data_IF_923167338315
#
_entry.id   IF_923167338315
#
_cell.length_a   1.000
_cell.length_b   1.000
_cell.length_c   1.000
_cell.angle_alpha   90.00
_cell.angle_beta   90.00
_cell.angle_gamma   90.00
#
_symmetry.space_group_name_H-M   'P 1'
#
loop_
_entity.id
_entity.type
_entity.pdbx_description
1 polymer ?
#
# COMPACT_ATOMS: atom_id res chain seq x y z
N UNK A 1 -6.15 19.18 31.66
CA UNK A 1 -7.02 18.39 30.94
C UNK A 1 -6.69 17.62 30.13
N UNK A 2 -6.47 16.47 30.04
CA UNK A 2 -5.59 15.27 29.20
C UNK A 2 -6.42 15.63 28.18
N UNK A 3 -6.26 15.69 26.77
CA UNK A 3 -7.13 15.91 25.05
C UNK A 3 -6.07 14.21 24.87
N UNK A 4 -6.39 13.56 25.15
CA UNK A 4 -5.88 11.93 24.53
C UNK A 4 -6.96 11.92 23.33
N UNK A 5 -6.48 12.60 22.17
CA UNK A 5 -6.55 12.45 21.23
C UNK A 5 -6.92 11.22 20.82
N UNK A 6 -8.52 10.94 20.09
CA UNK A 6 -9.48 10.27 19.66
C UNK A 6 -8.45 9.75 18.45
N UNK A 7 -7.38 8.94 18.45
CA UNK A 7 -6.59 8.13 16.93
C UNK A 7 -7.64 6.79 17.49
N UNK A 8 -9.31 6.61 16.58
CA UNK A 8 -9.57 5.54 16.64
C UNK A 8 -8.72 4.48 15.72
N UNK A 9 -8.42 3.83 16.79
CA UNK A 9 -7.16 2.50 16.53
C UNK A 9 -7.99 2.03 15.16
N UNK A 10 -7.27 2.50 13.78
CA UNK A 10 -7.36 1.89 12.68
C UNK A 10 -6.54 0.77 12.79
N UNK A 11 -7.06 -0.58 13.30
CA UNK A 11 -6.51 -1.74 12.95
C UNK A 11 -6.67 -1.71 11.46
N UNK A 12 -4.89 -1.93 10.53
CA UNK A 12 -5.14 -1.81 9.16
C UNK A 12 -5.83 -3.57 9.14
N UNK A 13 -6.85 -3.60 8.54
CA UNK A 13 -7.61 -4.94 7.62
C UNK A 13 -6.71 -5.21 6.87
N UNK A 14 -5.75 -6.51 7.74
CA UNK A 14 -4.90 -7.10 6.92
C UNK A 14 -5.82 -8.71 6.69
N UNK A 15 -5.97 -9.06 4.98
CA UNK A 15 -6.74 -10.00 4.88
C UNK A 15 -5.54 -11.35 5.28
N UNK A 16 -6.09 -12.67 5.55
CA UNK A 16 -5.08 -13.57 5.47
C UNK A 16 -4.79 -14.06 4.23
N UNK A 17 -4.96 -13.79 3.58
CA UNK A 17 -4.38 -14.15 2.19
C UNK A 17 -2.90 -13.16 1.60
N UNK A 18 -2.52 -12.38 2.56
CA UNK A 18 -1.25 -11.56 2.58
C UNK A 18 -0.14 -12.65 3.16
N UNK A 19 -0.71 -13.65 4.34
CA UNK A 19 0.45 -14.49 4.97
C UNK A 19 0.57 -15.39 3.82
N UNK A 20 -0.29 -15.64 3.25
CA UNK A 20 -0.54 -16.79 2.23
C UNK A 20 0.68 -16.46 1.10
N UNK A 21 0.18 -15.33 0.57
CA UNK A 21 0.92 -14.47 -0.49
C UNK A 21 2.77 -14.48 -0.36
N UNK A 22 2.81 -14.16 0.68
CA UNK A 22 4.11 -13.34 1.35
C UNK A 22 4.88 -12.51 0.41
N UNK A 23 4.16 -11.33 0.35
CA UNK A 23 4.71 -10.07 -0.28
C UNK A 23 6.11 -9.57 0.35
N UNK A 24 6.76 -8.81 -0.47
CA UNK A 24 8.20 -8.18 -0.31
C UNK A 24 7.73 -7.03 0.80
N UNK A 25 8.49 -6.62 2.15
CA UNK A 25 8.02 -5.05 2.18
C UNK A 25 7.74 -3.86 1.72
N UNK A 26 8.68 -4.30 0.20
CA UNK A 26 8.06 -3.06 -0.34
C UNK A 26 6.94 -2.89 -1.38
N UNK A 27 6.35 -4.62 -1.59
CA UNK A 27 5.51 -4.49 -2.34
C UNK A 27 3.98 -4.63 -1.64
N UNK A 28 4.58 -4.57 -0.34
CA UNK A 28 3.41 -4.26 0.81
C UNK A 28 2.61 -3.03 1.27
N UNK A 29 4.28 -2.45 1.29
CA UNK A 29 4.36 -1.11 1.02
C UNK A 29 3.34 -0.22 0.50
N UNK A 30 3.58 -0.54 -0.76
CA UNK A 30 3.14 0.19 -2.01
C UNK A 30 1.45 -0.22 -2.05
N UNK A 31 1.03 -1.43 -2.25
CA UNK A 31 0.19 -1.97 -1.91
C UNK A 31 -0.86 -0.91 -0.97
N UNK A 32 -0.34 -1.37 0.17
CA UNK A 32 -1.14 0.00 1.37
C UNK A 32 -1.41 1.02 0.90
N UNK A 33 -0.43 1.86 0.35
CA UNK A 33 -0.65 3.11 -0.60
C UNK A 33 -1.55 3.26 -1.55
N UNK A 34 -1.73 2.41 -2.44
CA UNK A 34 -2.65 2.38 -3.41
C UNK A 34 -3.78 2.51 -3.12
N UNK A 35 -3.84 1.43 -2.22
CA UNK A 35 -5.58 1.05 -1.55
C UNK A 35 -6.02 2.17 -0.38
N UNK A 36 -5.09 2.95 0.27
CA UNK A 36 -5.36 3.52 1.29
C UNK A 36 -5.86 4.87 0.10
N UNK A 37 -5.26 5.72 -0.88
CA UNK A 37 -5.22 6.54 -2.32
C UNK A 37 -6.82 6.56 -3.07
N UNK A 38 -6.78 4.85 -3.75
CA UNK A 38 -8.34 4.22 -4.31
C UNK A 38 -9.40 4.72 -3.29
N UNK A 39 -9.16 4.07 -2.39
CA UNK A 39 -10.77 4.11 -1.47
C UNK A 39 -11.38 2.76 -2.13
N UNK A 40 -12.75 3.60 -2.68
CA UNK A 40 -13.64 2.93 -3.16
C UNK A 40 -13.45 3.01 -4.51
N UNK A 41 -12.57 4.27 -5.09
CA UNK A 41 -12.39 4.00 -6.54
C UNK A 41 -11.29 3.87 -7.00
N UNK A 42 -10.46 4.48 -8.05
CA UNK A 42 -9.05 4.28 -8.62
C UNK A 42 -8.44 5.11 -7.91
N UNK A 43 -6.86 4.34 -8.03
CA UNK A 43 -5.65 5.51 -7.57
C UNK A 43 -5.00 5.96 -8.91
N UNK A 44 -4.74 7.10 -9.49
CA UNK A 44 -4.05 7.82 -10.76
C UNK A 44 -3.14 8.60 -10.06
N UNK A 45 -2.12 7.85 -8.98
CA UNK A 45 -0.67 8.51 -8.69
C UNK A 45 0.06 8.19 -9.84
N UNK A 46 1.25 9.01 -10.15
CA UNK A 46 2.49 8.34 -11.11
C UNK A 46 3.40 7.63 -10.62
N UNK A 47 3.88 7.23 -11.20
CA UNK A 47 5.34 6.18 -10.71
C UNK A 47 6.25 7.19 -9.80
N UNK A 48 6.73 8.42 -10.15
CA UNK A 48 7.75 9.08 -9.05
C UNK A 48 7.20 9.54 -8.05
N UNK A 49 5.30 9.62 -7.72
CA UNK A 49 4.79 10.30 -6.78
C UNK A 49 4.67 8.85 -5.35
N UNK A 50 4.34 7.64 -6.43
CA UNK A 50 4.27 6.64 -5.70
C UNK A 50 5.65 6.12 -4.93
N UNK A 51 7.15 6.38 -5.86
CA UNK A 51 8.27 6.17 -5.35
C UNK A 51 8.56 7.27 -4.06
N UNK A 52 8.19 8.65 -4.47
CA UNK A 52 8.88 9.41 -3.29
C UNK A 52 7.97 9.04 -1.74
N UNK A 53 6.43 9.04 -1.98
CA UNK A 53 5.34 8.67 -0.89
C UNK A 53 6.13 7.22 -0.09
N UNK A 54 6.27 6.32 -0.89
CA UNK A 54 7.09 4.37 -0.10
C UNK A 54 7.78 4.83 0.35
N UNK A 55 8.98 5.87 -0.44
CA UNK A 55 10.09 5.84 0.05
C UNK A 55 11.04 4.34 -0.91
N UNK A 56 10.89 4.40 -2.10
CA UNK A 56 11.37 3.35 -2.82
C UNK A 56 12.01 4.24 -4.21
N UNK A 57 13.02 3.37 -4.97
CA UNK A 57 13.13 3.97 -6.12
C UNK A 57 11.79 3.43 -7.11
N UNK A 58 12.06 4.65 -8.08
CA UNK A 58 11.03 4.06 -9.51
C UNK A 58 10.69 2.29 -10.24
N UNK A 59 12.48 1.88 -9.73
CA UNK A 59 12.28 0.33 -10.52
C UNK A 59 12.09 -0.61 -9.49
N UNK A 60 12.03 -0.31 -8.23
CA UNK A 60 11.05 -0.90 -7.16
C UNK A 60 9.52 -0.82 -7.40
N UNK A 61 9.23 0.81 -7.47
CA UNK A 61 7.97 0.75 -8.08
C UNK A 61 7.05 0.01 -8.93
N UNK A 62 8.10 -0.05 -10.04
CA UNK A 62 7.66 -0.87 -11.41
C UNK A 62 8.01 -2.27 -10.79
N UNK A 63 8.66 -2.53 -10.28
CA UNK A 63 8.73 -4.30 -10.16
C UNK A 63 7.05 -4.93 -9.28
N UNK A 64 7.18 -3.95 -8.36
CA UNK A 64 6.30 -3.88 -7.05
C UNK A 64 4.47 -4.15 -7.65
N UNK A 65 4.75 -2.97 -8.59
CA UNK A 65 3.64 -3.22 -9.61
C UNK A 65 3.14 -4.16 -9.84
N UNK A 66 4.43 -5.22 -11.03
CA UNK A 66 3.79 -5.85 -11.68
C UNK A 66 3.26 -7.10 -11.09
N UNK A 67 4.33 -7.42 -9.88
CA UNK A 67 4.09 -8.40 -8.69
C UNK A 67 2.38 -8.16 -8.10
N UNK A 68 2.42 -6.91 -7.52
CA UNK A 68 0.71 -6.87 -7.36
C UNK A 68 -0.58 -7.12 -8.45
N UNK A 69 -0.36 -7.10 -9.46
CA UNK A 69 -1.48 -6.79 -10.70
C UNK A 69 -1.56 -8.65 -10.99
N UNK A 70 -0.17 -9.01 -11.25
CA UNK A 70 -0.02 -10.44 -11.35
C UNK A 70 -0.53 -11.52 -9.91
N UNK A 71 -0.60 -10.93 -9.12
CA UNK A 71 -1.43 -11.78 -8.25
C UNK A 71 -3.28 -11.25 -7.57
N UNK A 72 -3.29 -10.19 -9.25
CA UNK A 72 -4.73 -9.16 -8.45
C UNK A 72 -5.05 -9.16 -7.12
N UNK A 73 -3.85 -8.10 -6.92
CA UNK A 73 -4.48 -7.47 -5.50
C UNK A 73 -4.49 -5.93 -5.82
N UNK A 74 -3.91 -5.35 -6.60
CA UNK A 74 -4.65 -4.06 -7.67
C UNK A 74 -5.00 -4.02 -8.97
#
# INVERSE_FOLDING_TARGET
>A
MNTTSDRKEFLPVVPSYFDEYGLEPMEYRLYSHIVRRAGKNSCFESIPNMARSCLMNEKTVRKSLRVLVAARLI
#
